data_IF_108263562725
#
_entry.id   IF_108263562725
#
_cell.length_a   1.000
_cell.length_b   1.000
_cell.length_c   1.000
_cell.angle_alpha   90.00
_cell.angle_beta   90.00
_cell.angle_gamma   90.00
#
_symmetry.space_group_name_H-M   'P 1'
#
loop_
_entity.id
_entity.type
_entity.pdbx_description
1 polymer ?
#
# COMPACT_ATOMS: atom_id res chain seq x y z
N UNK A 1 -17.03 -22.12 -8.01
CA UNK A 1 -16.93 -20.52 -9.21
C UNK A 1 -16.77 -19.55 -8.74
N UNK A 2 -16.07 -19.08 -7.76
CA UNK A 2 -15.66 -17.54 -7.75
C UNK A 2 -14.32 -16.91 -8.10
N UNK A 3 -13.49 -17.87 -9.12
CA UNK A 3 -12.39 -16.77 -9.61
C UNK A 3 -12.55 -16.10 -10.55
N UNK A 4 -13.70 -15.71 -10.90
CA UNK A 4 -14.71 -14.54 -12.04
C UNK A 4 -14.26 -13.09 -11.81
N UNK A 5 -15.25 -13.38 -10.40
CA UNK A 5 -15.73 -11.83 -10.25
C UNK A 5 -14.40 -11.31 -9.85
N UNK A 6 -13.28 -11.48 -9.62
CA UNK A 6 -11.42 -10.80 -9.34
C UNK A 6 -10.81 -10.57 -9.99
N UNK A 7 -10.72 -11.79 -11.18
CA UNK A 7 -9.83 -11.18 -12.37
C UNK A 7 -10.35 -9.99 -13.02
N UNK A 8 -11.22 -9.43 -12.92
CA UNK A 8 -11.55 -7.89 -13.23
C UNK A 8 -10.42 -6.91 -12.65
N UNK A 9 -10.35 -6.72 -11.34
CA UNK A 9 -9.60 -6.55 -10.72
C UNK A 9 -7.73 -6.43 -11.16
N UNK A 10 -7.51 -7.42 -11.68
CA UNK A 10 -6.39 -7.23 -12.31
C UNK A 10 -6.12 -6.39 -13.81
N UNK A 11 -7.25 -7.22 -14.58
CA UNK A 11 -7.50 -5.90 -15.57
C UNK A 11 -7.65 -4.89 -15.02
N UNK A 12 -8.54 -4.07 -14.43
CA UNK A 12 -8.73 -2.69 -14.12
C UNK A 12 -7.64 -2.10 -13.08
N UNK A 13 -6.48 -2.76 -12.83
CA UNK A 13 -5.70 -2.30 -12.42
C UNK A 13 -4.73 -2.01 -13.90
N UNK A 14 -4.58 -2.62 -14.46
CA UNK A 14 -3.68 -2.68 -16.03
C UNK A 14 -4.72 -1.57 -17.02
N UNK A 15 -5.60 -0.39 -16.32
CA UNK A 15 -7.01 -0.14 -17.27
C UNK A 15 -6.58 1.29 -17.61
N UNK A 16 -6.35 1.37 -19.18
CA UNK A 16 -5.88 2.48 -19.66
C UNK A 16 -4.47 2.45 -19.97
N UNK A 17 -3.56 0.68 -19.43
CA UNK A 17 -2.21 0.96 -20.04
C UNK A 17 -2.05 0.49 -21.28
N UNK A 18 -1.30 0.52 -21.84
CA UNK A 18 -0.74 0.19 -23.22
C UNK A 18 -0.14 -0.92 -23.10
N UNK A 19 -0.54 -2.54 -24.15
CA UNK A 19 0.72 -3.12 -23.95
C UNK A 19 1.80 -3.70 -23.44
N UNK A 20 2.47 -2.65 -23.92
CA UNK A 20 3.99 -1.88 -23.47
C UNK A 20 4.17 -1.40 -21.80
N UNK A 21 2.80 -0.79 -21.66
CA UNK A 21 3.07 -0.34 -20.36
C UNK A 21 2.79 -1.04 -19.19
N UNK A 22 1.82 -2.18 -19.78
CA UNK A 22 1.19 -3.71 -18.34
C UNK A 22 2.79 -4.34 -18.57
N UNK A 23 3.38 -4.16 -19.68
CA UNK A 23 4.73 -5.58 -19.76
C UNK A 23 5.78 -4.68 -18.50
N UNK A 24 5.75 -3.61 -18.69
CA UNK A 24 6.76 -2.56 -17.99
C UNK A 24 6.39 -2.30 -16.26
N UNK A 25 4.75 -2.66 -16.07
CA UNK A 25 4.21 -2.45 -14.52
C UNK A 25 4.06 -3.94 -14.45
N UNK A 26 4.45 -5.00 -14.98
CA UNK A 26 3.61 -6.50 -14.99
C UNK A 26 3.72 -6.77 -13.28
N UNK A 27 5.40 -6.39 -12.45
CA UNK A 27 5.92 -6.39 -11.13
C UNK A 27 4.96 -5.82 -10.15
N UNK A 28 4.74 -4.58 -10.56
CA UNK A 28 3.32 -3.47 -9.62
C UNK A 28 2.32 -3.99 -9.63
N UNK A 29 1.39 -4.44 -11.05
CA UNK A 29 0.39 -4.89 -10.67
C UNK A 29 -0.16 -6.39 -9.70
N UNK A 30 1.18 -7.56 -10.34
CA UNK A 30 0.86 -8.06 -9.54
C UNK A 30 1.08 -8.03 -8.20
N UNK A 31 2.18 -6.97 -7.72
CA UNK A 31 2.64 -7.00 -6.01
C UNK A 31 1.11 -6.34 -5.20
N UNK A 32 0.63 -5.62 -6.20
CA UNK A 32 -0.47 -4.50 -5.86
C UNK A 32 -2.10 -5.84 -6.13
N UNK A 33 -2.16 -6.79 -6.95
CA UNK A 33 -3.15 -7.54 -6.92
C UNK A 33 -2.78 -8.66 -5.56
N UNK A 34 -2.02 -9.18 -5.78
CA UNK A 34 -1.87 -9.78 -4.34
C UNK A 34 -2.05 -8.97 -3.19
N UNK A 35 -1.71 -7.80 -2.62
CA UNK A 35 -2.04 -7.11 -1.51
C UNK A 35 -3.67 -7.23 -1.73
N UNK A 36 -4.01 -6.68 -3.08
CA UNK A 36 -5.53 -6.46 -3.03
C UNK A 36 -6.00 -7.55 -2.27
N UNK A 37 -5.96 -8.72 -2.81
CA UNK A 37 -6.50 -10.56 -2.27
C UNK A 37 -6.63 -10.71 -1.02
N UNK A 38 -5.58 -10.17 -0.18
CA UNK A 38 -5.17 -9.92 1.22
C UNK A 38 -6.18 -9.02 1.63
N UNK A 39 -6.62 -7.90 1.25
CA UNK A 39 -7.37 -7.01 2.06
C UNK A 39 -8.74 -7.31 2.14
N UNK A 40 -9.28 -7.99 0.67
CA UNK A 40 -10.49 -9.01 0.43
C UNK A 40 -10.77 -9.87 1.65
N UNK A 41 -9.78 -10.51 1.73
CA UNK A 41 -9.72 -11.76 2.41
C UNK A 41 -10.16 -10.99 3.80
N UNK A 42 -9.21 -9.69 4.54
CA UNK A 42 -9.34 -9.24 5.55
C UNK A 42 -10.55 -8.31 5.73
N UNK A 43 -11.57 -8.00 4.79
CA UNK A 43 -12.49 -7.24 4.96
C UNK A 43 -13.50 -8.31 5.15
N UNK A 44 -13.59 -9.27 4.52
CA UNK A 44 -14.76 -10.22 5.03
C UNK A 44 -14.50 -10.99 6.27
N UNK A 45 -12.98 -11.36 6.80
CA UNK A 45 -13.31 -11.64 8.30
C UNK A 45 -14.01 -10.38 8.75
N UNK A 46 -13.48 -9.22 8.91
CA UNK A 46 -14.01 -8.45 9.89
C UNK A 46 -15.41 -8.28 10.03
N UNK A 47 -15.92 -8.28 8.58
CA UNK A 47 -17.40 -8.80 8.12
C UNK A 47 -17.85 -9.17 9.18
N UNK A 48 -17.58 -10.75 9.04
CA UNK A 48 -17.92 -11.83 9.71
C UNK A 48 -17.58 -11.92 11.50
N UNK A 49 -16.42 -11.31 11.76
CA UNK A 49 -16.57 -10.79 12.91
C UNK A 49 -17.63 -10.00 14.18
N UNK A 50 -17.54 -8.88 13.12
CA UNK A 50 -19.15 -7.69 13.19
C UNK A 50 -19.98 -8.51 13.34
N UNK A 51 -20.77 -9.09 12.67
CA UNK A 51 -21.63 -10.28 12.67
C UNK A 51 -21.70 -11.42 13.79
N UNK A 52 -20.84 -11.91 14.23
CA UNK A 52 -20.84 -12.38 15.95
C UNK A 52 -21.18 -11.96 16.52
N UNK A 53 -20.88 -10.56 16.71
CA UNK A 53 -20.66 -9.36 17.88
C UNK A 53 -22.18 -8.83 18.17
N UNK A 54 -23.14 -9.30 16.86
CA UNK A 54 -24.60 -9.13 17.01
C UNK A 54 -25.72 -9.74 17.77
N UNK A 55 -26.56 -9.35 18.35
CA UNK A 55 -27.11 -10.50 19.10
C UNK A 55 -27.99 -10.68 18.23
N UNK A 56 -28.45 -12.19 18.45
CA UNK A 56 -29.41 -12.93 17.89
C UNK A 56 -30.36 -12.84 17.08
N UNK A 57 -31.48 -11.89 17.60
CA UNK A 57 -32.75 -11.29 17.79
C UNK A 57 -32.91 -9.82 17.10
N UNK A 58 -31.58 -9.37 17.02
CA UNK A 58 -31.46 -8.05 15.70
C UNK A 58 -30.32 -8.59 14.73
N UNK A 59 -29.50 -9.88 14.27
CA UNK A 59 -28.63 -10.37 13.29
C UNK A 59 -29.62 -10.61 11.86
N UNK A 60 -31.13 -10.70 12.20
CA UNK A 60 -32.27 -11.08 10.76
C UNK A 60 -32.38 -9.72 10.31
N UNK A 61 -32.69 -8.70 11.24
CA UNK A 61 -32.58 -7.33 10.54
C UNK A 61 -31.89 -6.62 10.51
N UNK A 62 -30.67 -7.30 11.12
CA UNK A 62 -28.96 -6.52 10.65
C UNK A 62 -28.48 -6.90 9.54
N UNK A 63 -28.79 -8.05 8.92
CA UNK A 63 -28.42 -8.96 7.72
C UNK A 63 -29.35 -8.39 6.39
N UNK A 64 -30.48 -8.20 6.48
CA UNK A 64 -31.57 -7.36 5.88
C UNK A 64 -30.96 -6.17 5.65
N UNK A 65 -30.92 -5.51 6.07
CA UNK A 65 -30.63 -3.97 6.26
C UNK A 65 -28.79 -3.86 5.42
N UNK A 66 -27.89 -5.03 5.70
CA UNK A 66 -26.51 -4.85 4.59
C UNK A 66 -26.67 -5.94 3.92
N UNK A 67 -28.16 -6.03 3.63
CA UNK A 67 -28.18 -6.99 2.03
C UNK A 67 -28.64 -5.74 1.28
N UNK A 68 -29.51 -4.69 1.63
CA UNK A 68 -29.84 -3.81 1.32
C UNK A 68 -28.52 -2.51 0.75
N UNK A 69 -27.96 -2.31 2.06
CA UNK A 69 -26.48 -2.07 2.03
C UNK A 69 -25.44 -2.22 0.55
N UNK A 70 -25.89 -3.62 1.00
CA UNK A 70 -25.13 -4.68 -0.15
C UNK A 70 -25.15 -4.19 -1.67
N UNK A 71 -26.45 -3.97 -1.78
CA UNK A 71 -27.20 -3.32 -3.16
C UNK A 71 -26.65 -2.10 -3.29
N UNK A 72 -26.56 -0.84 -2.97
CA UNK A 72 -26.20 0.08 -2.90
C UNK A 72 -24.62 0.11 -2.73
N UNK A 73 -23.82 -0.46 -2.19
CA UNK A 73 -22.22 -0.54 -1.78
C UNK A 73 -21.36 -1.08 -2.20
N UNK A 74 -21.87 -2.75 -2.54
CA UNK A 74 -21.58 -3.40 -2.92
C UNK A 74 -20.74 -4.59 -4.18
N UNK A 75 -21.79 -3.48 -5.04
CA UNK A 75 -21.24 -4.14 -6.50
C UNK A 75 -20.16 -3.54 -7.58
N UNK A 76 -19.74 -2.47 -6.87
CA UNK A 76 -18.93 -1.86 -7.66
C UNK A 76 -17.03 -1.96 -7.17
N UNK A 77 -16.54 -3.24 -8.24
CA UNK A 77 -15.40 -3.59 -7.69
C UNK A 77 -13.92 -2.07 -7.54
N UNK A 78 -14.82 -0.77 -7.95
CA UNK A 78 -13.73 0.15 -8.31
C UNK A 78 -13.94 0.48 -7.00
N UNK A 79 -15.10 0.89 -6.46
CA UNK A 79 -14.83 1.15 -4.98
C UNK A 79 -14.13 0.23 -3.68
N UNK A 80 -14.15 -0.68 -3.62
CA UNK A 80 -13.32 -1.83 -2.80
C UNK A 80 -11.26 -1.46 -3.50
N UNK A 81 -11.65 -1.69 -4.90
CA UNK A 81 -10.09 -0.74 -5.34
C UNK A 81 -9.50 0.08 -4.56
N UNK A 82 -10.89 0.92 -4.97
CA UNK A 82 -9.94 2.49 -4.17
C UNK A 82 -10.11 2.42 -2.78
N UNK A 83 -10.97 2.17 -1.96
CA UNK A 83 -10.51 1.95 -0.47
C UNK A 83 -8.73 1.09 -0.22
N UNK A 84 -9.10 -0.23 -1.17
CA UNK A 84 -7.36 -0.70 -0.78
C UNK A 84 -6.48 0.49 -1.82
N UNK A 85 -6.36 0.69 -2.59
CA UNK A 85 -5.42 2.08 -3.27
C UNK A 85 -4.84 3.29 -1.95
N UNK A 86 -5.93 3.74 -1.68
CA UNK A 86 -6.37 4.65 -0.12
C UNK A 86 -5.07 4.40 0.52
N UNK A 87 -5.61 3.36 1.38
CA UNK A 87 -4.70 2.27 2.44
C UNK A 87 -3.13 2.22 1.68
N UNK A 88 -3.33 1.53 0.85
CA UNK A 88 -1.93 1.61 0.36
C UNK A 88 -0.45 2.54 -0.25
N UNK A 89 -1.90 4.04 -0.53
CA UNK A 89 -0.78 4.91 -1.33
C UNK A 89 -0.15 5.44 0.48
N UNK A 90 -1.16 5.72 1.72
CA UNK A 90 -1.21 6.13 3.13
C UNK A 90 0.40 5.23 3.13
N UNK A 91 -0.13 3.98 3.20
CA UNK A 91 1.37 2.78 3.53
C UNK A 91 2.61 3.21 3.05
N UNK A 92 2.75 3.66 1.93
CA UNK A 92 4.03 3.57 0.95
C UNK A 92 4.17 4.89 1.28
N UNK A 93 3.33 6.61 1.46
CA UNK A 93 3.45 7.57 2.12
C UNK A 93 4.34 7.14 3.81
N UNK A 94 3.76 6.74 4.43
CA UNK A 94 4.51 6.32 5.76
C UNK A 94 5.87 5.49 5.77
N UNK A 95 5.85 5.20 4.86
CA UNK A 95 7.07 4.00 4.72
C UNK A 95 7.92 5.30 4.26
N UNK A 96 8.01 6.04 3.26
CA UNK A 96 8.88 7.27 2.68
C UNK A 96 9.23 7.77 3.69
N UNK A 97 8.43 8.41 4.61
CA UNK A 97 9.04 9.25 5.27
C UNK A 97 9.60 9.12 6.42
N UNK A 98 9.06 7.51 6.82
CA UNK A 98 10.25 6.79 7.98
C UNK A 98 11.63 6.37 7.25
N UNK A 99 11.57 6.44 5.86
CA UNK A 99 13.36 6.13 5.35
C UNK A 99 13.67 7.51 5.29
N UNK A 100 13.18 8.25 5.25
CA UNK A 100 14.15 9.75 4.61
C UNK A 100 13.79 10.30 6.26
N UNK A 101 12.87 10.01 7.38
CA UNK A 101 13.45 9.98 8.47
C UNK A 101 14.71 9.43 9.16
N UNK A 102 14.68 8.09 8.96
CA UNK A 102 16.19 7.05 9.49
C UNK A 102 17.18 7.70 8.75
N UNK A 103 17.18 8.29 7.73
CA UNK A 103 18.29 8.52 6.66
C UNK A 103 18.94 9.84 7.39
N UNK A 104 18.32 10.71 7.55
CA UNK A 104 18.66 12.01 8.20
C UNK A 104 19.05 12.01 9.66
N UNK A 105 18.27 11.12 10.68
CA UNK A 105 18.77 10.83 11.50
C UNK A 105 19.87 9.93 11.75
N UNK A 106 20.67 8.90 10.98
CA UNK A 106 21.76 8.66 10.86
C UNK A 106 23.10 9.18 10.39
N UNK A 107 22.32 10.13 9.47
CA UNK A 107 23.28 10.94 8.32
C UNK A 107 23.87 11.68 9.63
N UNK A 108 23.09 12.38 10.64
CA UNK A 108 23.58 13.71 11.48
C UNK A 108 24.38 12.84 12.64
N UNK A 109 23.75 11.78 12.93
CA UNK A 109 24.44 10.83 13.67
C UNK A 109 26.22 10.63 13.28
N UNK A 110 26.33 10.20 12.16
CA UNK A 110 27.62 9.54 11.52
C UNK A 110 28.48 10.66 11.59
N UNK A 111 28.27 11.87 11.14
CA UNK A 111 28.76 12.96 10.95
C UNK A 111 29.65 13.62 12.30
N UNK A 112 28.90 13.15 13.70
CA UNK A 112 28.94 13.38 14.59
C UNK A 112 30.40 12.00 15.36
N UNK A 113 30.27 11.41 14.24
CA UNK A 113 31.29 10.38 15.12
C UNK A 113 32.73 10.65 14.95
N UNK A 114 33.48 11.12 15.81
CA UNK A 114 34.50 11.51 16.27
C UNK A 114 35.62 10.15 16.45
N UNK A 115 36.59 9.71 15.32
CA UNK A 115 37.42 8.10 15.99
C UNK A 115 37.21 6.99 16.44
N UNK A 116 36.85 5.96 15.93
CA UNK A 116 37.40 4.70 16.47
C UNK A 116 36.71 3.74 17.16
N UNK A 117 35.89 3.97 17.72
CA UNK A 117 34.73 2.97 19.03
C UNK A 117 33.30 2.55 18.74
N UNK A 118 33.00 3.28 17.66
CA UNK A 118 31.26 2.79 17.50
C UNK A 118 30.78 3.04 16.25
N UNK A 119 31.67 3.43 15.24
CA UNK A 119 30.71 3.44 14.23
C UNK A 119 30.26 1.94 13.28
N UNK A 120 30.41 0.84 14.07
CA UNK A 120 29.89 -0.38 13.31
C UNK A 120 28.58 -0.34 13.95
N UNK A 121 28.44 -0.42 14.94
CA UNK A 121 26.87 -0.51 15.81
C UNK A 121 26.04 0.33 15.20
N UNK A 122 26.20 1.95 14.72
CA UNK A 122 25.73 2.25 13.99
C UNK A 122 25.31 2.12 12.64
N UNK A 123 26.10 1.25 11.78
CA UNK A 123 25.77 0.75 10.75
C UNK A 123 24.82 -0.50 10.36
N UNK A 124 24.67 -1.43 11.40
CA UNK A 124 24.11 -2.59 12.02
C UNK A 124 22.77 -2.03 12.71
N UNK A 125 22.78 -1.16 12.99
CA UNK A 125 21.64 -0.72 13.28
C UNK A 125 20.84 0.18 12.44
N UNK A 126 21.40 0.99 11.71
CA UNK A 126 20.71 1.57 10.50
C UNK A 126 20.60 0.61 9.36
N UNK A 127 21.24 -0.46 9.15
CA UNK A 127 20.87 -1.48 8.09
C UNK A 127 19.31 -2.08 8.51
N UNK A 128 19.46 -1.86 10.04
CA UNK A 128 18.19 -2.84 10.44
C UNK A 128 17.16 -2.10 10.58
N UNK A 129 16.76 -0.63 10.30
CA UNK A 129 16.18 0.39 10.21
C UNK A 129 15.65 -0.14 8.68
N UNK A 130 16.62 -0.10 7.84
CA UNK A 130 16.45 0.05 5.92
C UNK A 130 15.69 -1.45 6.39
N UNK A 131 15.19 -2.17 6.60
CA UNK A 131 13.85 -3.43 7.10
C UNK A 131 14.99 -4.66 6.56
N UNK A 132 16.00 -4.67 6.58
CA UNK A 132 17.04 -5.96 6.59
C UNK A 132 16.05 -7.40 7.19
N UNK A 133 15.81 -8.60 6.45
CA UNK A 133 15.45 -9.58 6.54
C UNK A 133 16.38 -10.01 7.57
N UNK A 134 15.79 -11.45 7.80
CA UNK A 134 16.73 -11.86 8.98
C UNK A 134 18.13 -12.52 8.35
N UNK A 135 17.54 -13.22 7.17
CA UNK A 135 19.15 -13.68 6.23
C UNK A 135 20.18 -12.19 6.02
N UNK A 136 19.54 -11.27 5.69
CA UNK A 136 20.04 -9.63 5.46
C UNK A 136 21.17 -9.46 6.89
N UNK A 137 20.17 -9.47 7.63
CA UNK A 137 20.95 -9.16 9.17
C UNK A 137 22.33 -10.02 9.28
N UNK A 138 21.95 -10.90 9.13
CA UNK A 138 23.35 -12.34 9.30
C UNK A 138 23.78 -11.72 8.37
N UNK A 139 23.33 -11.45 7.36
CA UNK A 139 24.61 -11.15 6.11
C UNK A 139 25.38 -9.85 6.45
N UNK A 140 24.60 -9.11 7.19
CA UNK A 140 25.11 -7.63 7.22
C UNK A 140 26.40 -7.64 8.67
N UNK A 141 25.69 -9.04 9.38
CA UNK A 141 26.68 -8.72 10.59
C UNK A 141 28.12 -9.11 10.23
N UNK A 142 28.29 -10.47 9.15
CA UNK A 142 29.43 -10.88 8.62
C UNK A 142 29.87 -10.04 7.96
N UNK A 143 29.17 -9.42 6.95
CA UNK A 143 29.84 -7.94 5.86
C UNK A 143 30.28 -6.64 7.21
N UNK A 144 29.74 -6.38 7.86
CA UNK A 144 30.28 -5.58 9.11
C UNK A 144 31.35 -5.56 9.61
N UNK A 145 32.34 -7.10 9.18
CA UNK A 145 33.70 -7.38 9.50
C UNK A 145 34.35 -7.02 8.55
N UNK A 146 33.75 -6.80 7.11
CA UNK A 146 35.42 -6.91 6.46
C UNK A 146 34.64 -5.65 5.43
N UNK A 147 33.50 -5.49 4.84
CA UNK A 147 32.72 -4.73 3.40
C UNK A 147 31.78 -3.70 3.93
N UNK A 148 30.64 -3.49 5.00
CA UNK A 148 29.82 -2.61 5.25
C UNK A 148 30.25 -1.30 5.98
N UNK A 149 29.96 -0.61 4.47
CA UNK A 149 30.25 0.81 4.73
C UNK A 149 28.97 1.67 4.72
N UNK A 150 29.20 3.06 5.18
CA UNK A 150 28.54 4.31 4.57
C UNK A 150 27.43 4.07 3.26
N UNK A 151 28.69 3.76 2.50
CA UNK A 151 28.20 4.36 1.12
C UNK A 151 27.22 2.89 0.71
N UNK A 152 27.50 1.25 1.06
CA UNK A 152 26.76 0.56 0.57
C UNK A 152 25.28 0.63 1.69
N UNK A 153 25.15 1.49 2.44
CA UNK A 153 24.08 1.34 3.51
C UNK A 153 22.90 2.83 2.47
N UNK A 154 24.15 3.84 2.25
CA UNK A 154 23.45 4.66 1.37
C UNK A 154 23.23 4.24 -0.16
N UNK A 155 23.54 3.32 -1.20
CA UNK A 155 23.03 2.72 -1.99
C UNK A 155 22.22 1.99 -1.83
N UNK A 156 21.39 1.20 -0.74
CA UNK A 156 20.52 0.82 -0.26
C UNK A 156 19.04 1.38 0.19
N UNK A 157 19.72 2.65 1.13
CA UNK A 157 18.81 3.47 0.49
C UNK A 157 18.39 4.23 -0.15
N UNK A 158 19.10 4.44 -0.83
CA UNK A 158 18.70 5.30 -2.47
C UNK A 158 17.87 3.97 -2.83
N UNK A 159 17.78 3.15 -3.42
CA UNK A 159 17.31 1.94 -4.14
C UNK A 159 15.81 1.78 -3.11
N UNK A 160 15.70 1.29 -1.95
CA UNK A 160 14.81 1.18 -0.83
C UNK A 160 13.37 2.31 -1.00
N UNK A 161 14.91 3.83 -1.49
CA UNK A 161 13.27 5.02 -1.69
C UNK A 161 13.01 4.64 -2.78
N UNK A 162 13.59 4.52 -4.06
CA UNK A 162 13.22 4.73 -5.20
C UNK A 162 12.26 3.43 -5.49
N UNK A 163 12.42 2.40 -4.95
CA UNK A 163 11.14 1.40 -5.16
C UNK A 163 9.64 2.09 -4.32
N UNK A 164 10.16 2.67 -3.01
CA UNK A 164 9.01 2.93 -2.36
C UNK A 164 8.31 4.43 -3.33
N UNK A 165 8.92 5.28 -3.69
CA UNK A 165 8.56 6.26 -4.20
C UNK A 165 8.17 5.59 -6.07
N UNK A 166 8.42 5.09 -6.31
CA UNK A 166 7.56 4.31 -7.74
C UNK A 166 6.75 3.31 -7.65
N UNK A 167 6.41 2.47 -6.54
CA UNK A 167 5.01 2.19 -6.12
C UNK A 167 4.09 3.09 -5.79
N UNK A 168 4.41 4.27 -5.15
CA UNK A 168 3.81 5.32 -4.62
C UNK A 168 2.81 5.85 -5.84
N UNK A 169 3.69 6.38 -6.80
CA UNK A 169 3.73 6.82 -8.36
C UNK A 169 2.06 5.87 -8.93
N UNK A 170 2.64 4.62 -9.17
CA UNK A 170 2.31 3.58 -9.44
C UNK A 170 0.76 3.08 -8.97
N UNK A 171 0.70 3.52 -7.82
CA UNK A 171 -0.62 3.50 -7.07
C UNK A 171 -1.22 5.02 -7.13
N UNK A 172 -0.69 6.08 -7.23
CA UNK A 172 -1.16 7.20 -6.99
C UNK A 172 -2.14 7.48 -8.48
N UNK A 173 -1.32 6.80 -9.62
CA UNK A 173 -1.64 7.01 -11.15
C UNK A 173 -2.77 5.84 -11.00
N UNK A 174 -2.76 4.64 -10.54
CA UNK A 174 -4.30 3.88 -10.52
C UNK A 174 -5.17 4.52 -9.87
N UNK A 175 -5.12 5.08 -8.68
CA UNK A 175 -5.95 5.96 -7.63
C UNK A 175 -6.78 6.63 -9.35
N UNK A 176 -5.93 7.30 -9.34
CA UNK A 176 -6.42 8.68 -10.66
C UNK A 176 -7.17 7.48 -11.90
N UNK A 177 -6.98 6.82 -12.59
CA UNK A 177 -7.89 6.01 -13.26
C UNK A 177 -9.13 5.54 -12.78
N UNK A 178 -8.65 4.84 -11.80
CA UNK A 178 -9.93 4.27 -11.18
C UNK A 178 -11.22 5.48 -10.31
N UNK A 179 -10.42 6.03 -9.88
CA UNK A 179 -11.60 7.27 -10.04
C UNK A 179 -12.27 7.80 -11.13
N UNK A 180 -11.52 7.91 -12.35
CA UNK A 180 -12.08 8.64 -13.46
C UNK A 180 -12.85 8.05 -14.27
N UNK A 181 -12.71 6.61 -14.01
CA UNK A 181 -13.81 5.80 -14.59
C UNK A 181 -14.84 5.63 -13.75
N UNK A 182 -15.06 5.71 -12.13
CA UNK A 182 -16.07 5.87 -11.94
C UNK A 182 -16.70 7.14 -12.01
N UNK A 183 -16.04 8.03 -12.30
CA UNK A 183 -16.47 9.47 -12.05
C UNK A 183 -17.77 9.47 -14.00
N UNK A 184 -17.18 8.62 -14.60
CA UNK A 184 -17.51 8.08 -16.19
C UNK A 184 -19.10 7.59 -16.05
N UNK A 185 -18.92 6.85 -14.92
CA UNK A 185 -20.58 6.04 -14.70
C UNK A 185 -21.76 6.02 -14.00
N UNK A 186 -21.10 7.53 -13.55
CA UNK A 186 -21.82 8.68 -12.79
C UNK A 186 -22.72 9.41 -13.70
N UNK A 187 -24.54 9.28 -13.78
CA UNK A 187 -25.03 9.92 -14.90
C UNK A 187 -25.85 11.25 -14.20
N UNK A 188 -25.60 11.52 -12.88
CA UNK A 188 -26.10 12.90 -12.36
C UNK A 188 -24.84 13.81 -11.34
N UNK A 189 -24.58 14.73 -11.57
CA UNK A 189 -24.04 15.84 -11.27
C UNK A 189 -24.09 15.61 -9.49
N UNK A 190 -24.95 15.59 -8.89
CA UNK A 190 -25.29 15.03 -7.91
C UNK A 190 -25.15 14.51 -6.88
N UNK A 191 -24.70 12.93 -7.65
CA UNK A 191 -24.19 11.79 -7.04
C UNK A 191 -22.87 11.70 -7.25
N UNK A 192 -22.27 12.39 -8.11
CA UNK A 192 -20.58 12.25 -8.42
C UNK A 192 -20.27 13.43 -7.34
N UNK A 193 -20.64 14.47 -6.75
CA UNK A 193 -20.02 14.90 -5.12
C UNK A 193 -20.44 14.31 -3.51
N UNK A 194 -21.53 13.30 -3.97
CA UNK A 194 -21.98 12.19 -2.83
C UNK A 194 -21.07 11.01 -3.01
N UNK A 195 -20.49 10.60 -3.93
CA UNK A 195 -19.81 9.34 -4.29
C UNK A 195 -17.66 10.04 -4.15
N UNK A 196 -17.65 11.23 -4.29
CA UNK A 196 -16.70 11.83 -4.02
C UNK A 196 -16.20 11.70 -2.95
N UNK A 197 -16.99 12.51 -1.66
CA UNK A 197 -16.87 12.63 -0.34
C UNK A 197 -16.91 11.20 0.25
N UNK A 198 -17.88 10.03 -0.18
CA UNK A 198 -17.97 8.62 0.12
C UNK A 198 -16.32 8.13 -0.12
N UNK A 199 -15.90 8.30 -1.01
CA UNK A 199 -14.58 8.38 -2.02
C UNK A 199 -13.44 8.32 -0.94
N UNK A 200 -13.51 9.47 0.11
CA UNK A 200 -12.35 9.96 1.11
C UNK A 200 -11.11 10.79 0.40
N UNK A 201 -11.30 10.91 -1.07
CA UNK A 201 -10.17 11.43 -1.55
C UNK A 201 -9.53 12.45 -1.18
N UNK A 202 -10.39 13.70 -0.65
CA UNK A 202 -9.57 14.56 0.09
C UNK A 202 -8.35 14.55 0.65
N UNK A 203 -8.69 13.26 1.84
CA UNK A 203 -7.77 13.27 2.98
C UNK A 203 -6.65 12.52 2.17
N UNK A 204 -6.46 13.04 0.98
CA UNK A 204 -5.12 12.72 0.17
C UNK A 204 -4.40 13.93 -0.31
N UNK A 205 -5.19 14.82 -0.32
CA UNK A 205 -4.53 16.46 -0.43
C UNK A 205 -4.30 17.39 0.63
N UNK A 206 -4.87 16.90 2.13
CA UNK A 206 -4.52 17.54 3.13
C UNK A 206 -3.49 16.95 3.96
#
# INVERSE_FOLDING_TARGET
MFRSKYAAVYDLLGEGMTPFERKLNSRLISKAYRKFRIYLQQVRQNRRRAELNIPKRVRKRWREEQVRDRRRAENSPYRLLVDFLRIEVRSEVERLEKLTAGNLEFRKTWARVVNDAEPRRLLLDYAAELGASWWQRWGDRRAAERWLSDDALNDRYLRLRGETELNLEFLLNRLGVVAGTIVTLVDSPGDLIDLWQRLGLESLLC
#
